data_IF_870071552890
#
_entry.id   IF_870071552890
#
_cell.length_a   1.000
_cell.length_b   1.000
_cell.length_c   1.000
_cell.angle_alpha   90.00
_cell.angle_beta   90.00
_cell.angle_gamma   90.00
#
_symmetry.space_group_name_H-M   'P 1'
#
loop_
_entity.id
_entity.type
_entity.pdbx_description
1 polymer ?
#
# COMPACT_ATOMS: atom_id res chain seq x y z
N UNK A 1 7.58 -4.96 23.96
CA UNK A 1 6.21 -4.66 23.51
C UNK A 1 5.14 -5.67 23.91
N UNK A 2 4.18 -4.79 24.74
CA UNK A 2 3.03 -5.96 25.64
C UNK A 2 2.51 -6.90 24.73
N UNK A 3 2.37 -7.88 24.92
CA UNK A 3 1.62 -9.14 24.03
C UNK A 3 0.69 -8.48 23.55
N UNK A 4 -0.51 -8.13 24.39
CA UNK A 4 -1.63 -7.48 23.52
C UNK A 4 -1.33 -6.75 22.58
N UNK A 5 -0.52 -5.45 22.28
CA UNK A 5 -0.54 -4.71 21.26
C UNK A 5 0.69 -5.71 20.11
N UNK A 6 1.36 -6.77 20.63
CA UNK A 6 1.72 -7.50 19.27
C UNK A 6 0.67 -7.75 18.49
N UNK A 7 -0.47 -8.52 19.03
CA UNK A 7 -1.57 -9.36 18.39
C UNK A 7 -2.60 -8.34 17.35
N UNK A 8 -2.56 -7.23 18.27
CA UNK A 8 -3.10 -6.12 18.00
C UNK A 8 -2.89 -5.64 16.17
N UNK A 9 -1.31 -5.46 16.01
CA UNK A 9 -0.59 -4.88 15.60
C UNK A 9 -0.62 -5.89 13.88
N UNK A 10 -0.32 -7.00 14.80
CA UNK A 10 -0.27 -8.44 13.38
C UNK A 10 -1.83 -8.20 12.76
N UNK A 11 -2.98 -8.23 13.69
CA UNK A 11 -4.16 -7.83 13.18
C UNK A 11 -4.48 -7.09 11.98
N UNK A 12 -4.35 -6.24 12.70
CA UNK A 12 -4.20 -4.50 11.47
C UNK A 12 -3.26 -4.90 10.50
N UNK A 13 -2.16 -5.58 10.44
CA UNK A 13 -1.69 -5.38 9.24
C UNK A 13 -1.87 -7.10 8.32
N UNK A 14 -2.34 -7.49 8.93
CA UNK A 14 -3.41 -8.65 8.12
C UNK A 14 -4.32 -8.34 7.00
N UNK A 15 -5.20 -7.47 7.96
CA UNK A 15 -6.46 -6.29 7.73
C UNK A 15 -5.87 -5.80 6.42
N UNK A 16 -4.92 -4.93 6.72
CA UNK A 16 -4.21 -3.53 6.07
C UNK A 16 -3.90 -5.07 4.42
N UNK A 17 -3.60 -5.94 4.49
CA UNK A 17 -3.19 -6.95 3.43
C UNK A 17 -4.20 -7.24 2.45
N UNK A 18 -5.49 -7.72 3.39
CA UNK A 18 -6.57 -8.31 2.65
C UNK A 18 -7.46 -7.13 1.98
N UNK A 19 -7.05 -5.81 2.57
CA UNK A 19 -7.86 -4.28 1.65
C UNK A 19 -7.17 -4.27 0.44
N UNK A 20 -5.45 -4.11 0.75
CA UNK A 20 -4.77 -4.07 -0.16
C UNK A 20 -4.52 -5.07 -1.12
N UNK A 21 -4.25 -6.39 -0.96
CA UNK A 21 -5.01 -7.79 -2.52
C UNK A 21 -6.17 -6.96 -2.66
N UNK A 22 -7.20 -6.87 -2.41
CA UNK A 22 -8.46 -6.41 -2.75
C UNK A 22 -8.26 -5.48 -4.06
N UNK A 23 -8.04 -4.22 -3.55
CA UNK A 23 -7.95 -2.94 -4.15
C UNK A 23 -6.80 -3.48 -5.68
N UNK A 24 -5.97 -4.10 -5.21
CA UNK A 24 -5.14 -4.77 -6.26
C UNK A 24 -6.04 -5.43 -7.58
N UNK A 25 -6.68 -6.36 -6.80
CA UNK A 25 -7.35 -6.97 -7.94
C UNK A 25 -8.54 -6.86 -8.33
N UNK A 26 -9.27 -5.41 -7.63
CA UNK A 26 -10.42 -4.54 -8.12
C UNK A 26 -10.22 -3.59 -9.30
N UNK A 27 -8.61 -3.21 -8.74
CA UNK A 27 -8.05 -2.46 -10.10
C UNK A 27 -7.83 -3.22 -11.36
N UNK A 28 -7.69 -4.69 -11.35
CA UNK A 28 -7.64 -4.83 -12.55
C UNK A 28 -8.49 -5.71 -13.13
N UNK A 29 -9.51 -6.20 -12.37
CA UNK A 29 -10.67 -7.05 -12.77
C UNK A 29 -12.07 -6.28 -12.70
N UNK A 30 -12.41 -5.53 -11.90
CA UNK A 30 -13.53 -4.64 -11.56
C UNK A 30 -13.51 -3.34 -12.16
N UNK A 31 -12.59 -2.46 -12.09
CA UNK A 31 -12.54 -0.91 -12.87
C UNK A 31 -12.13 -0.82 -14.15
N UNK A 32 -13.51 -0.22 -14.87
CA UNK A 32 -13.07 0.07 -15.89
C UNK A 32 -12.79 1.11 -16.42
N UNK A 33 -12.77 2.04 -15.46
CA UNK A 33 -12.47 3.63 -15.56
C UNK A 33 -10.40 3.66 -15.06
N UNK A 34 -9.84 4.00 -16.56
CA UNK A 34 -8.49 4.33 -16.17
C UNK A 34 -8.05 5.10 -15.15
N UNK A 35 -8.59 6.12 -14.56
CA UNK A 35 -8.48 7.06 -12.93
C UNK A 35 -8.72 6.54 -12.25
N UNK A 36 -10.05 5.45 -12.06
CA UNK A 36 -10.12 5.29 -10.84
C UNK A 36 -9.47 3.74 -10.66
N UNK A 37 -9.24 2.80 -12.01
CA UNK A 37 -8.06 2.14 -11.67
C UNK A 37 -6.96 1.93 -11.28
N UNK A 38 -6.03 3.30 -11.59
CA UNK A 38 -5.12 3.76 -11.03
C UNK A 38 -5.27 3.85 -9.70
N UNK A 39 -5.63 4.46 -9.41
CA UNK A 39 -5.92 4.99 -7.71
C UNK A 39 -6.40 3.49 -7.08
N UNK A 40 -7.32 3.05 -7.07
CA UNK A 40 -7.17 1.56 -6.35
C UNK A 40 -6.13 0.73 -6.57
N UNK A 41 -5.56 0.89 -7.62
CA UNK A 41 -3.92 0.10 -7.86
C UNK A 41 -2.79 0.48 -6.92
N UNK A 42 -2.71 2.23 -6.63
CA UNK A 42 -1.70 3.27 -5.90
C UNK A 42 -2.66 2.63 -4.01
N UNK A 43 -3.80 2.81 -4.07
CA UNK A 43 -3.97 2.67 -2.79
C UNK A 43 -3.59 1.08 -1.99
N UNK A 44 -4.25 0.14 -2.82
CA UNK A 44 -3.93 -1.07 -3.03
C UNK A 44 -2.29 -1.21 -2.80
N UNK A 45 -1.55 -0.68 -3.26
CA UNK A 45 -0.40 -1.27 -3.22
C UNK A 45 0.05 -0.36 -1.84
N UNK A 46 0.27 0.42 -1.79
CA UNK A 46 0.36 1.30 -0.38
C UNK A 46 -0.44 0.49 1.00
N UNK A 47 -1.40 0.01 0.89
CA UNK A 47 -1.66 -0.64 2.10
C UNK A 47 -0.54 -2.18 2.30
N UNK A 48 -0.19 -2.57 1.55
CA UNK A 48 0.11 -4.19 1.25
C UNK A 48 1.44 -3.86 1.50
N UNK A 49 1.95 -2.64 1.17
CA UNK A 49 3.80 -2.15 1.72
C UNK A 49 3.45 -1.71 3.10
N UNK A 50 2.87 -1.15 3.22
CA UNK A 50 2.69 -0.50 4.86
C UNK A 50 2.60 -1.60 5.38
N UNK A 51 1.82 -2.48 5.52
CA UNK A 51 1.01 -3.95 6.54
C UNK A 51 2.56 -4.52 6.36
N UNK A 52 3.35 -4.59 5.23
CA UNK A 52 4.65 -5.43 5.46
C UNK A 52 5.80 -4.87 6.42
N UNK A 53 6.04 -3.71 6.09
CA UNK A 53 6.67 -2.50 7.06
C UNK A 53 6.56 -2.67 8.68
N UNK A 54 5.20 -2.36 8.74
CA UNK A 54 4.29 -2.80 10.19
C UNK A 54 4.89 -4.09 10.48
N UNK A 55 5.05 -5.83 9.85
CA UNK A 55 5.32 -6.57 10.34
C UNK A 55 6.81 -6.44 10.65
N UNK A 56 7.49 -5.89 9.52
CA UNK A 56 8.97 -5.69 9.92
C UNK A 56 9.14 -4.97 11.37
N UNK A 57 8.82 -3.95 11.48
CA UNK A 57 8.79 -2.89 12.72
C UNK A 57 8.42 -3.86 14.15
N UNK A 58 7.01 -4.77 13.70
CA UNK A 58 6.80 -5.31 14.75
C UNK A 58 7.58 -6.62 15.74
N UNK A 59 8.11 -7.71 14.25
CA UNK A 59 8.35 -8.69 14.25
C UNK A 59 9.94 -8.64 14.66
N UNK A 60 10.86 -9.04 15.97
CA UNK A 60 12.27 -9.29 15.99
C UNK A 60 12.72 -10.26 15.41
N UNK A 61 12.09 -10.86 14.25
CA UNK A 61 12.10 -12.43 13.77
C UNK A 61 12.87 -11.74 12.09
N UNK A 62 14.04 -12.71 11.97
CA UNK A 62 14.62 -12.57 10.35
C UNK A 62 13.79 -12.66 9.33
N UNK A 63 14.02 -11.28 8.62
CA UNK A 63 13.29 -11.34 7.59
C UNK A 63 13.29 -12.09 6.63
N UNK A 64 12.09 -12.61 6.22
CA UNK A 64 11.63 -13.86 5.35
C UNK A 64 12.26 -12.51 4.34
N UNK A 65 12.19 -13.56 2.82
CA UNK A 65 12.74 -13.24 1.24
C UNK A 65 11.45 -12.62 0.92
N UNK A 66 10.52 -12.21 1.24
CA UNK A 66 9.19 -11.97 1.09
C UNK A 66 8.81 -10.49 1.59
N UNK A 67 9.15 -10.44 2.72
CA UNK A 67 9.79 -9.22 3.25
C UNK A 67 10.44 -8.13 3.03
N UNK A 68 11.62 -9.04 2.78
CA UNK A 68 12.87 -8.18 1.88
C UNK A 68 12.41 -7.66 0.22
N UNK A 69 12.11 -8.29 -0.74
CA UNK A 69 10.99 -7.83 -1.86
C UNK A 69 10.14 -6.72 -1.43
N UNK A 70 9.43 -6.69 -0.64
CA UNK A 70 7.99 -5.45 -0.17
C UNK A 70 8.89 -4.59 0.21
N UNK A 71 9.80 -4.62 1.23
CA UNK A 71 10.87 -3.81 1.75
C UNK A 71 11.44 -2.82 0.67
N UNK A 72 11.85 -3.44 -0.60
CA UNK A 72 12.54 -2.77 -1.79
C UNK A 72 11.60 -2.65 -3.03
N UNK A 73 10.51 -3.30 -3.04
CA UNK A 73 9.47 -2.70 -3.74
C UNK A 73 8.86 -1.45 -3.43
N UNK A 74 8.69 -1.65 -2.23
CA UNK A 74 7.58 0.23 -1.10
C UNK A 74 8.35 1.16 -1.85
N UNK A 75 9.65 1.80 -1.77
CA UNK A 75 9.41 3.02 -2.55
C UNK A 75 9.91 3.29 -3.93
N UNK A 76 10.17 1.91 -4.37
CA UNK A 76 9.43 2.33 -5.92
C UNK A 76 8.46 2.56 -6.40
N UNK A 77 7.60 2.05 -5.85
CA UNK A 77 6.16 2.19 -5.98
C UNK A 77 5.61 3.45 -5.44
N UNK A 78 6.36 3.95 -4.08
CA UNK A 78 5.68 5.07 -3.96
C UNK A 78 6.54 6.64 -5.20
N UNK A 79 7.64 6.17 -5.27
CA UNK A 79 7.75 6.64 -6.30
C UNK A 79 7.08 6.69 -7.44
N UNK A 80 6.83 5.71 -7.88
CA UNK A 80 5.70 5.68 -9.04
C UNK A 80 4.29 6.95 -8.96
N UNK A 81 3.67 6.69 -7.94
CA UNK A 81 2.77 7.22 -6.91
C UNK A 81 2.87 8.41 -7.23
N UNK A 82 3.84 8.88 -6.56
CA UNK A 82 4.75 10.86 -6.83
C UNK A 82 4.61 11.15 -7.93
N UNK A 83 5.28 10.39 -9.13
CA UNK A 83 5.65 10.73 -10.31
C UNK A 83 3.72 10.93 -11.11
N UNK A 84 3.03 9.83 -10.59
CA UNK A 84 1.57 9.88 -11.34
C UNK A 84 0.82 11.24 -11.24
N UNK A 85 1.13 11.13 -9.39
CA UNK A 85 0.39 12.86 -8.74
C UNK A 85 0.90 13.51 -9.71
N UNK A 86 2.36 13.85 -9.87
CA UNK A 86 3.03 15.13 -10.26
C UNK A 86 2.51 15.04 -11.83
N UNK A 87 1.61 14.32 -12.81
CA UNK A 87 1.40 14.52 -13.70
C UNK A 87 -0.27 14.33 -13.61
N UNK A 88 -0.98 14.12 -12.94
CA UNK A 88 -2.35 14.15 -13.23
C UNK A 88 -3.01 15.11 -12.01
N UNK A 89 -2.34 15.67 -11.29
CA UNK A 89 -2.65 16.61 -10.18
C UNK A 89 -3.11 18.30 -10.83
N UNK A 90 -4.00 17.70 -11.34
CA UNK A 90 -5.03 19.45 -12.41
C UNK A 90 -4.66 20.40 -11.38
N UNK A 91 -4.34 21.78 -11.59
CA UNK A 91 -4.26 23.24 -10.70
C UNK A 91 -5.29 23.14 -10.93
N UNK A 92 -5.86 23.46 -9.20
CA UNK A 92 -6.99 23.75 -9.53
C UNK A 92 -6.68 26.20 -9.00
N UNK A 93 -6.86 26.45 -10.19
CA UNK A 93 -7.45 27.83 -10.92
C UNK A 93 -8.29 28.29 -9.41
N UNK A 94 -7.63 29.65 -9.71
CA UNK A 94 -8.53 30.22 -8.15
C UNK A 94 -9.92 30.57 -8.71
N UNK A 95 -10.45 30.33 -9.68
CA UNK A 95 -11.92 30.78 -10.21
C UNK A 95 -13.05 29.83 -10.18
N UNK A 96 -13.58 28.53 -9.56
CA UNK A 96 -14.56 28.18 -9.02
C UNK A 96 -15.16 28.05 -7.91
#
# INVERSE_FOLDING_TARGET
>A
MSPSVDKFVIAIAWGATGIGVGLVLWSWFGEKNPIQRGRFLDCGVVLLLSAVLLRIVAQEKVMSVFDWALALLAPLFIAGCLWRLTRTACPKGPDQ
#
